data_IF_400547257527
#
_entry.id   IF_400547257527
#
_cell.length_a   1.000
_cell.length_b   1.000
_cell.length_c   1.000
_cell.angle_alpha   90.00
_cell.angle_beta   90.00
_cell.angle_gamma   90.00
#
_symmetry.space_group_name_H-M   'P 1'
#
loop_
_entity.id
_entity.type
_entity.pdbx_description
1 polymer ?
#
# COMPACT_ATOMS: atom_id res chain seq x y z
N UNK A 1 -35.02 57.34 0.73
CA UNK A 1 -35.20 55.87 -0.28
C UNK A 1 -36.61 55.82 -0.39
N UNK A 2 -37.38 54.91 -0.91
CA UNK A 2 -38.15 54.51 -1.42
C UNK A 2 -38.06 53.17 -0.55
N UNK A 3 -39.08 52.28 -0.25
CA UNK A 3 -39.20 51.24 0.71
C UNK A 3 -38.76 49.94 -0.40
N UNK A 4 -38.36 49.15 -0.11
CA UNK A 4 -37.78 47.62 -0.89
C UNK A 4 -39.17 47.21 -1.39
N UNK A 5 -40.37 47.09 -0.82
CA UNK A 5 -41.32 46.32 -1.23
C UNK A 5 -42.31 47.67 -1.02
N UNK A 6 -42.87 48.54 -2.18
CA UNK A 6 -43.56 49.34 -2.52
C UNK A 6 -45.44 48.38 -2.39
N UNK A 7 -45.96 48.91 -1.78
CA UNK A 7 -47.28 48.08 -1.75
C UNK A 7 -47.87 48.83 -2.92
N UNK A 8 -48.06 50.28 -3.72
CA UNK A 8 -48.11 51.24 -4.80
C UNK A 8 -47.38 51.81 -4.96
N UNK A 9 -47.37 51.69 -6.67
CA UNK A 9 -47.03 53.00 -7.58
C UNK A 9 -47.76 53.75 -8.12
N UNK A 10 -47.55 54.95 -8.11
CA UNK A 10 -48.09 55.72 -8.82
C UNK A 10 -48.11 55.81 -10.40
N UNK A 11 -49.75 55.74 -10.96
CA UNK A 11 -49.77 55.36 -12.32
C UNK A 11 -50.39 56.90 -12.51
N UNK A 12 -49.62 57.48 -14.16
CA UNK A 12 -50.66 58.49 -14.46
C UNK A 12 -51.95 58.44 -14.80
N UNK A 13 -52.75 58.89 -14.66
CA UNK A 13 -54.11 59.12 -15.27
C UNK A 13 -54.21 59.17 -16.16
N UNK A 14 -53.60 58.89 -18.05
CA UNK A 14 -53.64 58.27 -19.11
C UNK A 14 -52.95 57.29 -19.25
N UNK A 15 -52.50 56.78 -18.46
CA UNK A 15 -51.68 55.48 -18.27
C UNK A 15 -53.02 54.27 -18.88
N UNK A 16 -52.57 53.44 -19.71
CA UNK A 16 -53.55 52.44 -20.39
C UNK A 16 -52.80 51.28 -20.24
N UNK A 17 -52.50 50.52 -19.38
CA UNK A 17 -52.14 48.91 -19.50
C UNK A 17 -52.10 47.97 -20.71
N UNK A 18 -53.34 48.63 -21.93
CA UNK A 18 -52.98 47.61 -23.10
C UNK A 18 -52.07 48.09 -24.31
N UNK A 19 -51.53 49.33 -24.16
CA UNK A 19 -50.96 50.22 -24.78
C UNK A 19 -49.60 49.70 -24.53
N UNK A 20 -49.30 49.42 -24.06
CA UNK A 20 -47.61 49.37 -23.20
C UNK A 20 -47.41 47.57 -23.36
N UNK A 21 -46.78 47.13 -24.63
CA UNK A 21 -46.55 46.05 -25.30
C UNK A 21 -45.13 45.80 -24.15
N UNK A 22 -45.17 44.81 -24.00
CA UNK A 22 -43.88 44.21 -23.04
C UNK A 22 -43.45 43.72 -23.94
N UNK A 23 -42.08 43.75 -24.41
CA UNK A 23 -41.24 43.15 -25.28
C UNK A 23 -40.11 42.41 -24.24
N UNK A 24 -39.93 41.40 -23.70
CA UNK A 24 -39.20 41.05 -22.65
C UNK A 24 -37.63 41.35 -23.00
N UNK A 25 -36.90 41.99 -21.97
CA UNK A 25 -35.31 42.43 -22.28
C UNK A 25 -34.80 41.15 -22.99
N UNK A 26 -34.78 40.16 -22.93
CA UNK A 26 -34.50 38.85 -23.79
C UNK A 26 -34.51 38.67 -24.89
N UNK A 27 -35.47 39.44 -25.31
CA UNK A 27 -36.07 39.17 -26.46
C UNK A 27 -36.35 40.59 -27.80
N UNK A 28 -35.40 41.91 -26.87
CA UNK A 28 -35.37 43.00 -27.46
C UNK A 28 -33.45 42.69 -28.30
N UNK A 29 -33.92 42.14 -29.24
CA UNK A 29 -32.95 43.08 -30.32
C UNK A 29 -31.22 43.01 -30.20
N UNK A 30 -31.16 41.90 -29.42
CA UNK A 30 -29.34 41.98 -29.10
C UNK A 30 -29.36 40.90 -28.68
N UNK A 31 -28.05 40.47 -28.76
CA UNK A 31 -27.01 38.84 -28.59
C UNK A 31 -27.73 38.19 -26.75
N UNK A 32 -28.49 37.31 -27.37
CA UNK A 32 -29.66 36.50 -26.24
C UNK A 32 -28.71 35.85 -24.95
N UNK A 33 -27.59 37.01 -24.56
CA UNK A 33 -26.97 36.33 -23.64
C UNK A 33 -27.13 36.95 -22.50
N UNK A 34 -28.17 36.61 -21.19
CA UNK A 34 -28.43 36.97 -20.07
C UNK A 34 -26.70 36.87 -19.02
N UNK A 35 -26.97 37.66 -18.30
CA UNK A 35 -25.72 37.82 -17.55
C UNK A 35 -26.39 37.62 -15.69
N UNK A 36 -25.61 36.54 -15.41
CA UNK A 36 -26.15 35.43 -14.14
C UNK A 36 -24.77 35.17 -12.74
N UNK A 37 -24.81 35.51 -11.88
CA UNK A 37 -24.10 35.66 -11.08
C UNK A 37 -23.78 33.54 -10.86
N UNK A 38 -23.35 32.78 -10.92
CA UNK A 38 -22.98 31.44 -10.35
C UNK A 38 -21.76 30.93 -9.70
N UNK A 39 -21.55 29.92 -9.50
CA UNK A 39 -20.43 29.53 -8.69
C UNK A 39 -19.90 28.23 -9.70
N UNK A 40 -18.65 28.25 -9.93
CA UNK A 40 -18.18 26.98 -10.78
C UNK A 40 -18.28 25.64 -10.08
N UNK A 41 -19.10 24.98 -11.17
CA UNK A 41 -19.84 23.87 -10.93
C UNK A 41 -18.62 22.46 -10.42
N UNK A 42 -17.51 22.38 -11.04
CA UNK A 42 -16.69 21.43 -10.99
C UNK A 42 -15.07 22.20 -10.76
N UNK A 43 -14.11 21.64 -10.20
CA UNK A 43 -13.20 21.98 -10.13
C UNK A 43 -11.79 21.86 -11.58
N UNK A 44 -11.46 22.78 -12.24
CA UNK A 44 -10.81 22.98 -13.39
C UNK A 44 -9.72 23.77 -13.76
N UNK A 45 -8.89 23.38 -14.26
CA UNK A 45 -7.52 24.34 -15.04
C UNK A 45 -7.82 25.15 -15.88
N UNK A 46 -7.51 26.33 -16.17
CA UNK A 46 -7.92 27.18 -17.25
C UNK A 46 -6.59 26.72 -18.03
N UNK A 47 -6.86 26.13 -19.67
CA UNK A 47 -5.95 25.62 -20.56
C UNK A 47 -5.20 27.00 -21.35
N UNK A 48 -4.88 28.18 -20.94
CA UNK A 48 -4.15 29.44 -21.51
C UNK A 48 -3.26 29.59 -20.28
N UNK A 49 -3.87 30.01 -19.00
CA UNK A 49 -2.94 30.46 -18.19
C UNK A 49 -2.56 29.35 -16.98
N UNK A 50 -2.52 28.26 -17.12
CA UNK A 50 -2.41 27.41 -16.24
C UNK A 50 -3.55 27.48 -14.64
N UNK A 51 -4.43 28.47 -14.48
CA UNK A 51 -4.64 28.67 -12.95
C UNK A 51 -5.36 27.84 -12.79
N UNK A 52 -5.76 27.03 -11.44
CA UNK A 52 -6.76 26.47 -10.70
C UNK A 52 -7.69 27.21 -10.63
N UNK A 53 -9.59 26.84 -11.21
CA UNK A 53 -10.70 27.08 -10.40
C UNK A 53 -11.24 26.54 -9.74
N UNK A 54 -11.28 26.33 -8.79
CA UNK A 54 -12.06 25.65 -8.08
C UNK A 54 -13.39 25.57 -7.58
N UNK A 55 -14.11 24.24 -7.01
CA UNK A 55 -15.78 24.36 -7.31
C UNK A 55 -16.37 25.61 -6.29
N UNK A 56 -17.03 25.84 -6.66
CA UNK A 56 -17.67 26.75 -5.53
C UNK A 56 -17.59 28.62 -6.11
N UNK A 57 -16.43 29.13 -6.36
CA UNK A 57 -15.59 30.19 -7.15
C UNK A 57 -17.29 30.65 -7.40
N UNK A 58 -16.98 32.06 -7.45
CA UNK A 58 -18.60 32.94 -7.62
C UNK A 58 -17.75 34.01 -8.84
N UNK A 59 -18.86 33.91 -10.32
CA UNK A 59 -18.42 34.28 -11.57
C UNK A 59 -19.62 35.25 -11.68
N UNK A 60 -19.29 36.49 -12.49
CA UNK A 60 -20.50 36.80 -13.42
C UNK A 60 -20.72 36.08 -14.81
N UNK A 61 -21.23 35.48 -14.88
CA UNK A 61 -21.25 34.52 -15.72
C UNK A 61 -22.39 35.44 -17.45
N UNK A 62 -21.95 34.84 -18.11
CA UNK A 62 -22.79 34.94 -19.35
C UNK A 62 -23.78 33.81 -19.86
N UNK A 63 -25.08 33.50 -20.04
CA UNK A 63 -25.86 32.83 -19.67
C UNK A 63 -26.52 32.82 -21.19
N UNK A 64 -26.22 31.81 -22.03
CA UNK A 64 -26.86 31.44 -23.48
C UNK A 64 -27.97 30.22 -23.03
N UNK A 65 -28.84 30.33 -23.83
CA UNK A 65 -29.74 29.01 -24.62
C UNK A 65 -29.28 29.06 -25.41
N UNK A 66 -29.33 26.94 -25.40
CA UNK A 66 -28.31 27.00 -26.54
C UNK A 66 -29.75 26.07 -27.20
N UNK A 67 -29.28 26.02 -28.61
CA UNK A 67 -30.74 25.22 -29.41
C UNK A 67 -30.88 23.60 -29.01
N UNK A 68 -29.34 23.09 -28.54
CA UNK A 68 -29.78 21.62 -27.97
C UNK A 68 -30.98 21.61 -26.77
N UNK A 69 -31.73 20.49 -26.86
CA UNK A 69 -32.03 20.04 -25.87
C UNK A 69 -32.30 18.79 -25.71
N UNK A 70 -32.55 18.23 -24.24
CA UNK A 70 -32.42 16.43 -23.67
C UNK A 70 -33.89 16.26 -23.83
N UNK A 71 -34.07 15.47 -24.58
CA UNK A 71 -35.57 15.66 -24.20
C UNK A 71 -36.43 16.68 -24.38
N UNK A 72 -36.73 17.41 -23.26
CA UNK A 72 -37.89 18.51 -23.27
C UNK A 72 -37.08 20.09 -22.66
N UNK A 73 -35.78 19.34 -21.89
CA UNK A 73 -34.82 20.44 -21.08
C UNK A 73 -33.93 21.00 -21.99
N UNK A 74 -33.90 22.09 -21.94
CA UNK A 74 -33.25 23.06 -22.60
C UNK A 74 -31.92 23.14 -21.57
N UNK A 75 -30.71 22.77 -23.03
CA UNK A 75 -29.04 22.98 -22.19
C UNK A 75 -28.51 24.65 -22.30
N UNK A 76 -28.13 24.91 -21.50
CA UNK A 76 -27.78 26.19 -21.20
C UNK A 76 -26.33 26.06 -21.35
N UNK A 77 -25.75 27.19 -22.40
CA UNK A 77 -24.11 27.28 -22.03
C UNK A 77 -23.72 28.55 -21.71
N UNK A 78 -22.80 28.31 -20.73
CA UNK A 78 -22.11 29.19 -19.65
C UNK A 78 -20.93 29.70 -20.20
N UNK A 79 -20.70 31.30 -20.03
CA UNK A 79 -19.29 31.77 -20.35
C UNK A 79 -18.92 32.32 -19.09
N UNK A 80 -17.74 31.96 -18.62
CA UNK A 80 -16.64 32.80 -17.56
C UNK A 80 -15.52 33.19 -18.08
N UNK A 81 -15.31 34.28 -17.50
CA UNK A 81 -13.40 34.68 -17.46
C UNK A 81 -13.01 34.34 -16.66
N UNK A 82 -11.56 33.52 -16.85
CA UNK A 82 -10.75 33.71 -16.02
C UNK A 82 -10.32 34.09 -15.39
N UNK A 83 -9.86 34.10 -14.20
CA UNK A 83 -9.43 35.70 -12.98
C UNK A 83 -8.11 35.75 -13.32
N UNK A 84 -7.13 35.42 -13.84
CA UNK A 84 -6.13 35.20 -14.11
C UNK A 84 -5.49 36.47 -16.34
N UNK A 85 -6.17 35.12 -16.84
CA UNK A 85 -5.73 35.94 -18.05
C UNK A 85 -7.02 36.52 -18.93
N UNK A 86 -7.98 36.94 -18.53
CA UNK A 86 -9.34 37.11 -18.74
C UNK A 86 -10.04 35.80 -19.74
N UNK A 87 -9.43 34.95 -20.27
CA UNK A 87 -9.77 34.06 -21.11
C UNK A 87 -10.85 33.68 -20.90
N UNK A 88 -12.19 33.17 -21.72
CA UNK A 88 -13.37 33.15 -21.91
C UNK A 88 -13.26 31.10 -21.52
N UNK A 89 -13.76 30.51 -20.59
CA UNK A 89 -14.21 29.30 -20.42
C UNK A 89 -16.03 28.97 -20.86
N UNK A 90 -15.72 28.15 -21.77
CA UNK A 90 -17.05 27.57 -21.75
C UNK A 90 -17.57 26.48 -21.42
N UNK A 91 -18.68 26.05 -20.54
CA UNK A 91 -19.34 24.76 -20.18
C UNK A 91 -21.10 24.70 -20.34
N UNK A 92 -21.41 23.96 -20.77
CA UNK A 92 -22.78 22.88 -20.90
C UNK A 92 -23.71 22.50 -19.60
N UNK A 93 -24.77 22.38 -19.45
CA UNK A 93 -24.98 21.52 -18.44
C UNK A 93 -25.46 20.42 -19.66
N UNK A 94 -25.24 19.29 -18.77
CA UNK A 94 -25.85 17.79 -18.92
C UNK A 94 -26.62 17.28 -18.33
N UNK A 95 -27.94 17.50 -18.11
CA UNK A 95 -29.10 16.65 -17.62
C UNK A 95 -28.78 15.07 -17.52
N UNK A 96 -28.77 14.37 -18.67
CA UNK A 96 -28.28 13.08 -18.45
C UNK A 96 -27.74 12.73 -17.01
N UNK A 97 -26.14 13.42 -16.83
CA UNK A 97 -25.35 12.70 -15.64
C UNK A 97 -25.97 13.59 -14.33
N UNK A 98 -26.48 14.38 -14.82
CA UNK A 98 -26.68 15.95 -13.55
C UNK A 98 -25.21 16.65 -13.55
N UNK A 99 -24.78 16.34 -14.61
CA UNK A 99 -23.54 17.59 -14.36
C UNK A 99 -23.42 18.49 -15.09
N UNK A 100 -22.26 19.26 -15.73
CA UNK A 100 -21.82 20.00 -16.50
C UNK A 100 -20.53 19.70 -17.30
N UNK A 101 -20.21 20.01 -18.84
CA UNK A 101 -19.11 19.73 -19.35
C UNK A 101 -18.79 21.03 -19.68
N UNK A 102 -17.14 20.88 -20.00
CA UNK A 102 -16.33 21.87 -20.50
C UNK A 102 -16.30 21.70 -21.87
N UNK A 103 -16.68 22.72 -22.58
CA UNK A 103 -16.35 22.68 -24.36
C UNK A 103 -14.96 23.07 -24.24
N UNK A 104 -14.80 24.95 -23.58
CA UNK A 104 -13.76 25.25 -24.08
C UNK A 104 -12.96 25.96 -23.16
N UNK A 105 -11.56 25.87 -23.34
CA UNK A 105 -10.91 27.03 -22.43
C UNK A 105 -10.84 26.49 -20.85
N UNK A 106 -10.66 25.72 -20.45
CA UNK A 106 -10.92 24.91 -19.38
C UNK A 106 -10.70 23.40 -19.09
N UNK A 107 -9.48 22.55 -18.50
CA UNK A 107 -9.73 21.05 -18.47
C UNK A 107 -10.01 20.66 -17.12
N UNK A 108 -11.09 20.17 -16.90
CA UNK A 108 -11.82 19.35 -15.54
C UNK A 108 -10.70 18.63 -15.12
N UNK A 109 -10.07 18.93 -13.81
CA UNK A 109 -9.36 17.97 -12.86
C UNK A 109 -9.90 16.64 -12.82
N UNK A 110 -8.65 15.66 -12.50
CA UNK A 110 -8.99 14.58 -12.41
C UNK A 110 -9.67 14.43 -11.42
N UNK A 111 -10.74 13.30 -10.49
CA UNK A 111 -10.93 13.45 -9.35
C UNK A 111 -10.72 11.56 -9.07
N UNK A 112 -9.86 11.00 -8.83
CA UNK A 112 -10.03 9.66 -8.77
C UNK A 112 -11.63 8.93 -8.27
N UNK A 113 -12.37 9.34 -7.76
CA UNK A 113 -13.71 8.90 -7.50
C UNK A 113 -14.59 8.74 -8.61
N UNK A 114 -14.16 9.40 -9.49
CA UNK A 114 -14.90 9.76 -10.90
C UNK A 114 -14.31 9.16 -11.85
N UNK A 115 -14.37 7.74 -11.77
CA UNK A 115 -14.36 6.66 -13.10
C UNK A 115 -14.20 6.99 -14.74
N UNK A 116 -13.22 7.68 -15.39
CA UNK A 116 -13.58 8.09 -16.86
C UNK A 116 -14.72 6.44 -17.32
N UNK A 117 -14.78 5.61 -17.31
CA UNK A 117 -15.29 4.86 -17.98
C UNK A 117 -16.57 5.08 -17.63
N UNK A 118 -17.48 6.01 -17.36
CA UNK A 118 -18.72 6.24 -16.72
C UNK A 118 -19.00 7.47 -17.88
N UNK A 119 -18.10 7.83 -18.80
CA UNK A 119 -17.75 8.99 -18.99
C UNK A 119 -18.14 8.28 -20.89
N UNK A 120 -17.96 7.12 -21.37
CA UNK A 120 -18.16 6.33 -22.72
C UNK A 120 -19.39 5.86 -22.94
N UNK A 121 -20.50 6.39 -22.45
CA UNK A 121 -22.36 5.91 -22.60
C UNK A 121 -22.35 6.58 -23.36
N UNK A 122 -21.73 7.47 -24.15
CA UNK A 122 -22.48 8.59 -25.38
C UNK A 122 -22.38 7.73 -26.81
N UNK A 123 -22.40 6.37 -27.18
CA UNK A 123 -22.76 6.07 -28.25
C UNK A 123 -24.59 5.66 -28.42
N UNK A 124 -25.10 6.21 -29.68
CA UNK A 124 -26.31 5.93 -30.18
C UNK A 124 -27.32 4.90 -30.12
N UNK A 125 -28.09 4.59 -29.29
CA UNK A 125 -28.60 3.42 -29.01
C UNK A 125 -29.10 2.28 -29.96
N UNK A 126 -29.16 2.58 -30.96
CA UNK A 126 -29.32 1.69 -32.16
C UNK A 126 -27.57 0.82 -32.35
N UNK A 127 -26.99 1.43 -32.42
CA UNK A 127 -25.17 1.11 -32.48
C UNK A 127 -24.41 0.11 -31.27
N UNK A 128 -25.33 0.80 -29.90
CA UNK A 128 -25.22 0.32 -28.88
C UNK A 128 -25.58 -0.95 -28.36
N UNK A 129 -26.78 -1.19 -28.87
CA UNK A 129 -27.76 -2.74 -28.96
C UNK A 129 -27.01 -3.62 -29.48
N UNK A 130 -26.79 -3.39 -30.88
CA UNK A 130 -25.97 -4.92 -32.01
C UNK A 130 -24.72 -4.58 -30.98
N UNK A 131 -23.78 -4.06 -30.94
CA UNK A 131 -22.40 -4.27 -30.07
C UNK A 131 -22.60 -5.18 -28.34
N UNK A 132 -24.03 -4.49 -27.93
CA UNK A 132 -24.18 -5.29 -26.78
C UNK A 132 -24.75 -6.32 -27.39
N UNK A 133 -25.39 -6.65 -27.61
CA UNK A 133 -25.92 -7.81 -28.17
C UNK A 133 -24.76 -9.06 -28.11
N UNK A 134 -23.80 -9.08 -28.76
CA UNK A 134 -22.12 -9.68 -29.57
C UNK A 134 -21.79 -9.86 -28.02
N UNK A 135 -21.17 -8.22 -27.76
CA UNK A 135 -20.74 -8.38 -26.19
C UNK A 135 -21.05 -8.62 -24.80
N UNK A 136 -22.75 -8.90 -24.89
CA UNK A 136 -23.12 -9.53 -23.82
C UNK A 136 -22.54 -11.12 -23.76
N UNK A 137 -22.66 -11.64 -24.83
CA UNK A 137 -22.38 -13.21 -25.07
C UNK A 137 -20.87 -13.26 -25.35
N UNK A 138 -20.21 -12.57 -25.27
CA UNK A 138 -18.79 -12.47 -25.60
C UNK A 138 -18.06 -11.99 -24.02
N UNK A 139 -18.84 -11.23 -23.17
CA UNK A 139 -18.80 -10.93 -22.17
C UNK A 139 -19.19 -11.50 -20.95
N UNK A 140 -20.74 -12.11 -21.38
CA UNK A 140 -21.02 -13.47 -20.23
C UNK A 140 -19.79 -14.19 -20.34
N UNK A 141 -19.79 -14.72 -21.30
CA UNK A 141 -18.53 -16.13 -21.02
C UNK A 141 -17.18 -15.71 -20.93
N UNK A 142 -16.71 -14.48 -21.20
CA UNK A 142 -15.70 -13.75 -20.75
C UNK A 142 -15.42 -13.29 -18.63
N UNK A 143 -17.08 -13.24 -18.67
CA UNK A 143 -16.92 -12.31 -17.32
C UNK A 143 -17.25 -14.15 -16.14
N UNK A 144 -17.69 -14.69 -16.85
CA UNK A 144 -17.97 -16.27 -16.43
C UNK A 144 -16.48 -17.07 -16.60
N UNK A 145 -15.82 -16.83 -17.22
CA UNK A 145 -14.48 -17.11 -16.73
C UNK A 145 -13.43 -16.43 -15.94
N UNK A 146 -13.68 -15.37 -15.79
CA UNK A 146 -12.89 -13.83 -15.17
C UNK A 146 -13.52 -14.07 -13.56
N UNK A 147 -14.77 -14.61 -13.56
CA UNK A 147 -15.50 -15.01 -11.67
C UNK A 147 -15.30 -16.26 -11.75
N UNK A 148 -14.77 -17.27 -12.41
CA UNK A 148 -14.50 -18.43 -12.63
C UNK A 148 -13.08 -18.47 -12.09
N UNK A 149 -12.06 -17.40 -12.79
CA UNK A 149 -10.79 -16.96 -12.38
C UNK A 149 -10.69 -16.22 -10.61
N UNK A 150 -11.40 -15.29 -10.50
CA UNK A 150 -11.83 -14.58 -9.88
C UNK A 150 -11.78 -14.96 -8.22
N UNK A 151 -12.91 -16.37 -8.19
CA UNK A 151 -12.97 -17.12 -7.34
C UNK A 151 -11.66 -18.75 -7.05
N UNK A 152 -10.79 -18.85 -7.91
CA UNK A 152 -10.01 -19.12 -7.80
C UNK A 152 -8.85 -18.57 -6.88
N UNK A 153 -8.37 -17.46 -7.44
CA UNK A 153 -7.48 -17.00 -7.04
C UNK A 153 -8.18 -16.31 -5.21
N UNK A 154 -9.31 -16.00 -5.36
CA UNK A 154 -10.01 -15.74 -3.67
C UNK A 154 -9.90 -16.77 -2.77
N UNK A 155 -9.68 -18.19 -3.59
CA UNK A 155 -9.75 -19.37 -2.94
C UNK A 155 -8.23 -19.92 -2.66
N UNK A 156 -7.53 -19.14 -3.32
CA UNK A 156 -6.38 -19.40 -3.14
C UNK A 156 -5.35 -18.47 -2.62
N UNK A 157 -5.66 -17.37 -1.85
CA UNK A 157 -5.25 -15.95 -1.20
C UNK A 157 -5.74 -16.85 -0.10
N UNK A 158 -7.19 -17.42 0.88
CA UNK A 158 -7.65 -17.53 1.51
C UNK A 158 -7.00 -18.68 1.55
N UNK A 159 -6.49 -19.65 1.51
CA UNK A 159 -5.50 -20.75 1.59
C UNK A 159 -4.23 -20.37 1.98
N UNK A 160 -3.68 -19.20 1.29
CA UNK A 160 -2.21 -18.62 1.61
C UNK A 160 -2.09 -17.75 3.16
N UNK A 161 -3.55 -16.93 3.50
CA UNK A 161 -3.93 -16.74 4.58
C UNK A 161 -4.24 -17.65 5.56
N UNK A 162 -4.93 -19.11 5.94
CA UNK A 162 -5.08 -19.89 6.31
C UNK A 162 -3.32 -20.47 6.39
N UNK A 163 -2.41 -20.88 5.45
CA UNK A 163 -1.36 -20.94 6.02
C UNK A 163 -0.29 -20.39 6.87
N UNK A 164 -0.58 -18.76 6.70
CA UNK A 164 -0.23 -17.84 7.24
C UNK A 164 -0.61 -18.00 9.02
N UNK A 165 -1.54 -17.87 8.84
CA UNK A 165 -1.82 -17.94 10.35
C UNK A 165 -1.81 -18.94 11.25
N UNK A 166 -1.66 -20.32 10.49
CA UNK A 166 -1.17 -21.41 11.05
C UNK A 166 -0.06 -21.75 11.55
N UNK A 167 0.86 -21.55 10.36
CA UNK A 167 2.56 -20.97 10.58
C UNK A 167 2.59 -19.76 11.69
N UNK A 168 1.94 -18.54 12.24
CA UNK A 168 1.65 -17.66 12.81
C UNK A 168 1.29 -18.23 14.19
N UNK A 169 0.30 -19.48 14.71
CA UNK A 169 0.41 -19.77 15.71
C UNK A 169 1.20 -20.56 16.24
N UNK A 170 1.69 -21.80 15.05
CA UNK A 170 2.84 -22.66 15.37
C UNK A 170 4.26 -21.51 15.90
N UNK A 171 4.04 -20.51 15.46
CA UNK A 171 5.75 -19.82 16.11
C UNK A 171 5.13 -19.15 18.05
N UNK A 172 3.74 -18.81 17.82
CA UNK A 172 3.54 -18.37 19.25
C UNK A 172 3.58 -19.44 20.40
N UNK A 173 2.79 -20.26 19.55
CA UNK A 173 3.01 -21.94 20.76
C UNK A 173 4.46 -22.36 21.00
N UNK A 174 5.16 -21.95 19.92
CA UNK A 174 6.82 -22.70 19.92
C UNK A 174 7.22 -21.40 21.09
N UNK A 175 7.15 -19.81 20.93
CA UNK A 175 7.48 -19.05 21.38
C UNK A 175 6.98 -19.05 22.78
N UNK A 176 5.63 -19.54 23.50
CA UNK A 176 5.08 -19.87 24.59
C UNK A 176 5.89 -21.46 25.66
N UNK A 177 6.33 -21.79 24.32
CA UNK A 177 6.95 -22.68 25.02
C UNK A 177 8.70 -22.50 25.56
N UNK A 178 9.03 -21.96 24.96
CA UNK A 178 10.70 -21.79 24.79
C UNK A 178 10.17 -20.61 26.27
N UNK A 179 9.26 -19.25 26.53
CA UNK A 179 9.35 -18.92 27.59
C UNK A 179 8.95 -19.65 28.75
N UNK A 180 8.23 -20.15 28.86
CA UNK A 180 7.98 -21.59 30.21
C UNK A 180 8.89 -22.04 30.43
N UNK A 181 9.95 -23.01 29.40
CA UNK A 181 10.98 -23.43 29.46
C UNK A 181 12.03 -22.57 30.38
N UNK A 182 12.45 -21.67 29.78
CA UNK A 182 13.19 -20.74 30.42
C UNK A 182 12.50 -20.03 31.74
N UNK A 183 11.39 -19.80 32.01
CA UNK A 183 10.89 -19.45 33.14
C UNK A 183 10.91 -20.74 34.24
N UNK A 184 10.92 -21.97 33.89
CA UNK A 184 11.12 -22.98 34.53
C UNK A 184 12.38 -23.39 34.94
N UNK A 185 13.24 -22.27 34.45
CA UNK A 185 14.54 -22.33 34.72
C UNK A 185 14.98 -23.28 33.87
N UNK A 186 16.03 -23.56 33.35
CA UNK A 186 16.96 -23.75 31.80
C UNK A 186 17.80 -24.50 32.49
N UNK A 187 18.19 -24.04 33.70
CA UNK A 187 18.94 -25.52 35.25
C UNK A 187 18.54 -26.55 35.11
N UNK A 188 17.35 -26.62 35.42
CA UNK A 188 16.57 -27.96 35.78
C UNK A 188 16.40 -28.90 34.57
N UNK A 189 16.51 -28.44 32.97
CA UNK A 189 16.72 -29.41 31.97
C UNK A 189 17.86 -29.46 31.55
N UNK A 190 19.10 -28.59 32.27
CA UNK A 190 20.35 -28.69 31.53
C UNK A 190 21.29 -29.65 32.66
N UNK A 191 20.15 -29.71 34.31
CA UNK A 191 21.23 -30.52 35.06
C UNK A 191 20.27 -31.87 34.29
N UNK A 192 19.28 -32.21 34.60
CA UNK A 192 18.51 -33.45 34.03
C UNK A 192 19.38 -34.25 33.11
N UNK A 193 20.37 -33.38 32.12
CA UNK A 193 20.81 -33.84 30.70
C UNK A 193 22.28 -34.27 31.06
N UNK A 194 22.80 -33.43 32.42
CA UNK A 194 24.18 -33.67 32.93
C UNK A 194 24.22 -34.77 33.41
N UNK A 195 23.03 -34.84 34.52
CA UNK A 195 23.06 -36.11 35.49
C UNK A 195 22.96 -37.41 34.77
N UNK A 196 22.44 -37.25 33.98
CA UNK A 196 22.42 -38.82 32.74
C UNK A 196 23.96 -39.18 32.61
N UNK A 197 24.27 -38.04 31.67
CA UNK A 197 25.51 -37.79 31.11
C UNK A 197 26.84 -38.46 32.28
N UNK A 198 26.86 -38.15 33.39
CA UNK A 198 27.61 -38.44 34.77
C UNK A 198 27.24 -39.24 35.18
N UNK A 199 26.24 -40.17 35.08
CA UNK A 199 25.68 -41.18 35.60
C UNK A 199 26.16 -42.87 34.35
N UNK A 200 26.30 -42.05 33.28
CA UNK A 200 27.24 -43.06 32.25
C UNK A 200 28.24 -42.97 32.64
N UNK A 201 28.81 -42.23 32.63
CA UNK A 201 30.14 -42.06 33.18
C UNK A 201 31.00 -42.63 34.10
N UNK A 202 30.28 -42.61 35.00
CA UNK A 202 30.27 -43.34 36.31
C UNK A 202 30.32 -44.93 36.00
N UNK A 203 29.20 -45.28 35.20
CA UNK A 203 29.33 -47.09 35.03
C UNK A 203 30.08 -47.30 34.22
N UNK A 204 30.59 -46.78 32.55
CA UNK A 204 31.72 -46.77 32.08
C UNK A 204 33.15 -46.96 32.65
N UNK A 205 33.12 -45.81 33.76
CA UNK A 205 34.46 -45.94 34.40
C UNK A 205 34.29 -46.79 35.81
N UNK A 206 33.23 -47.71 35.85
CA UNK A 206 33.38 -48.88 36.93
C UNK A 206 33.52 -50.38 36.02
N UNK A 207 32.98 -50.25 34.82
CA UNK A 207 32.90 -51.31 34.17
C UNK A 207 34.55 -51.77 33.38
N UNK A 208 35.10 -50.69 33.25
CA UNK A 208 36.34 -50.35 32.80
C UNK A 208 37.68 -50.77 34.21
N UNK A 209 37.19 -50.63 35.84
CA UNK A 209 38.13 -50.63 36.76
C UNK A 209 37.35 -52.31 37.25
N UNK A 210 36.35 -52.94 36.22
CA UNK A 210 36.09 -54.51 36.83
C UNK A 210 36.72 -54.94 35.66
N UNK A 211 36.68 -54.53 34.27
CA UNK A 211 37.81 -55.13 33.32
C UNK A 211 39.24 -54.97 34.06
N UNK A 212 39.64 -54.08 34.22
CA UNK A 212 40.91 -54.09 34.56
C UNK A 212 41.23 -54.85 35.97
N UNK A 213 40.54 -54.70 37.28
CA UNK A 213 39.97 -55.83 37.73
C UNK A 213 40.12 -57.35 37.20
N UNK A 214 39.82 -58.03 35.82
CA UNK A 214 39.30 -58.88 35.75
C UNK A 214 40.91 -59.26 34.96
N UNK A 215 40.87 -58.08 34.58
CA UNK A 215 42.93 -58.61 33.45
C UNK A 215 44.07 -58.59 34.67
N UNK A 216 43.85 -58.13 35.56
CA UNK A 216 44.84 -58.36 36.41
C UNK A 216 44.73 -59.37 37.84
N UNK A 217 43.68 -60.04 37.24
CA UNK A 217 43.57 -61.45 38.48
C UNK A 217 43.33 -62.86 37.47
N UNK A 218 44.56 -63.84 38.40
CA UNK A 218 44.93 -65.04 37.54
C UNK A 218 44.33 -65.94 38.28
N UNK A 219 43.74 -67.11 38.16
CA UNK A 219 43.16 -68.10 38.85
C UNK A 219 43.08 -68.45 40.09
N UNK A 220 44.35 -67.90 40.28
CA UNK A 220 45.08 -68.27 41.52
C UNK A 220 45.13 -67.45 42.61
N UNK A 221 44.98 -66.27 42.62
CA UNK A 221 44.26 -65.09 43.42
C UNK A 221 45.59 -64.57 43.95
N UNK A 222 46.76 -64.29 43.47
CA UNK A 222 47.46 -63.86 43.50
C UNK A 222 47.99 -62.37 42.45
N UNK A 223 48.11 -61.30 42.93
CA UNK A 223 48.30 -59.69 41.87
C UNK A 223 49.50 -60.21 41.27
N UNK A 224 49.41 -60.12 40.15
CA UNK A 224 51.01 -59.63 38.69
C UNK A 224 51.79 -58.51 39.65
N UNK A 225 52.89 -59.52 39.24
CA UNK A 225 54.02 -59.09 40.23
C UNK A 225 54.89 -58.45 38.69
N UNK A 226 55.07 -57.33 39.09
CA UNK A 226 56.00 -56.51 38.15
C UNK A 226 57.41 -57.06 38.42
N UNK A 227 58.44 -57.50 37.22
CA UNK A 227 59.54 -57.97 37.35
C UNK A 227 60.34 -56.86 37.72
N UNK A 228 61.10 -56.89 38.57
CA UNK A 228 62.04 -55.64 38.81
C UNK A 228 63.64 -56.32 38.22
N UNK A 229 64.31 -55.84 37.20
CA UNK A 229 66.14 -55.86 36.87
C UNK A 229 66.64 -54.59 37.77
N UNK A 230 67.16 -54.66 38.53
CA UNK A 230 67.96 -54.11 39.51
C UNK A 230 69.65 -54.10 38.42
N UNK A 231 70.29 -53.03 38.22
CA UNK A 231 71.39 -52.35 38.77
C UNK A 231 71.83 -50.63 38.55
N UNK A 232 72.29 -50.24 39.59
CA UNK A 232 73.13 -49.63 39.92
C UNK A 232 73.36 -47.95 39.34
N UNK A 233 73.50 -47.05 40.21
CA UNK A 233 74.50 -45.83 40.21
C UNK A 233 74.58 -44.80 40.68
N UNK A 234 75.15 -44.38 42.23
CA UNK A 234 74.93 -43.18 42.58
C UNK A 234 75.83 -41.96 41.76
N UNK A 235 75.09 -40.70 42.02
CA UNK A 235 75.09 -39.75 41.28
C UNK A 235 74.92 -37.78 42.02
N UNK A 236 74.97 -37.57 42.63
CA UNK A 236 74.83 -36.55 43.35
C UNK A 236 75.54 -35.20 42.77
N UNK A 237 74.31 -34.17 42.58
CA UNK A 237 75.10 -33.08 42.08
C UNK A 237 73.50 -31.90 41.34
N UNK A 238 73.46 -31.07 43.11
CA UNK A 238 72.43 -29.77 43.27
C UNK A 238 72.71 -28.60 42.44
N UNK A 239 71.60 -27.77 42.30
CA UNK A 239 71.90 -26.33 41.68
C UNK A 239 70.25 -25.47 40.98
N UNK A 240 69.76 -25.15 42.09
CA UNK A 240 68.74 -23.54 41.82
C UNK A 240 69.83 -22.41 41.41
N UNK A 241 68.75 -21.22 41.41
CA UNK A 241 68.04 -20.92 39.99
C UNK A 241 68.26 -19.92 39.66
N UNK A 242 67.79 -19.41 38.17
CA UNK A 242 66.83 -18.25 37.82
C UNK A 242 66.80 -17.76 36.52
N UNK A 243 65.52 -16.93 36.51
CA UNK A 243 65.15 -15.87 35.19
C UNK A 243 64.81 -16.51 34.24
N UNK A 244 63.12 -16.52 34.24
CA UNK A 244 62.46 -15.07 33.45
C UNK A 244 62.90 -14.68 31.81
N UNK A 245 61.80 -15.31 30.92
CA UNK A 245 61.69 -14.57 29.74
C UNK A 245 59.84 -14.93 29.32
N UNK A 246 58.92 -14.48 29.61
CA UNK A 246 57.60 -14.28 29.06
C UNK A 246 57.48 -14.50 27.52
N UNK A 247 56.57 -14.94 26.55
CA UNK A 247 55.91 -14.55 25.52
C UNK A 247 54.91 -15.54 25.23
N UNK A 248 53.87 -15.58 25.72
CA UNK A 248 52.61 -16.17 25.17
C UNK A 248 51.83 -16.01 23.30
N UNK A 249 51.69 -17.40 22.90
CA UNK A 249 51.45 -17.19 21.38
C UNK A 249 50.87 -16.13 21.16
N UNK A 250 50.39 -15.80 19.93
CA UNK A 250 49.77 -14.13 19.87
C UNK A 250 48.01 -14.74 19.49
N UNK A 251 46.94 -13.88 19.95
CA UNK A 251 45.82 -14.07 19.60
C UNK A 251 45.06 -13.90 18.05
N UNK A 252 44.12 -14.90 18.03
CA UNK A 252 43.98 -14.67 16.22
C UNK A 252 43.06 -13.52 16.42
N UNK A 253 43.33 -12.97 15.12
CA UNK A 253 42.84 -11.74 14.61
C UNK A 253 41.63 -11.92 14.03
N UNK A 254 39.86 -11.84 14.93
CA UNK A 254 39.05 -11.65 13.78
C UNK A 254 38.80 -10.01 12.93
N UNK A 255 39.70 -10.18 12.12
CA UNK A 255 39.36 -8.94 10.88
C UNK A 255 37.94 -9.25 10.63
N UNK A 256 36.98 -8.16 10.75
CA UNK A 256 35.43 -8.42 10.44
C UNK A 256 35.75 -8.04 9.20
N UNK A 257 35.22 -8.78 8.07
CA UNK A 257 34.80 -8.52 7.12
C UNK A 257 33.79 -7.56 6.46
N UNK A 258 34.12 -6.51 6.03
CA UNK A 258 33.02 -5.64 5.80
C UNK A 258 32.25 -6.30 4.20
N UNK A 259 30.96 -6.47 4.40
CA UNK A 259 30.27 -7.13 3.47
C UNK A 259 29.42 -6.34 2.63
N UNK A 260 29.53 -6.19 1.38
CA UNK A 260 29.23 -5.33 0.71
C UNK A 260 27.66 -4.87 0.73
N UNK A 261 27.61 -3.68 1.42
CA UNK A 261 25.79 -3.29 0.88
C UNK A 261 24.78 -3.61 -0.29
N UNK A 262 24.32 -4.06 -0.31
CA UNK A 262 23.16 -4.36 -1.15
C UNK A 262 22.77 -2.86 -1.96
N UNK A 263 22.61 -2.76 -2.78
CA UNK A 263 21.93 -1.22 -2.98
C UNK A 263 20.46 -0.95 -3.19
N UNK A 264 20.22 -0.04 -2.04
CA UNK A 264 18.79 -0.36 -2.04
C UNK A 264 17.79 -0.30 -3.02
N UNK A 265 16.97 -1.18 -2.91
CA UNK A 265 15.82 -1.54 -4.06
C UNK A 265 14.95 -0.09 -3.51
N UNK A 266 14.55 0.19 -4.71
CA UNK A 266 14.00 1.69 -4.95
C UNK A 266 12.28 0.83 -4.59
N UNK A 267 12.13 1.45 -3.08
CA UNK A 267 10.63 0.89 -2.81
C UNK A 267 9.49 1.74 -3.15
N UNK A 268 9.50 2.59 -4.38
CA UNK A 268 8.58 3.48 -4.83
C UNK A 268 8.60 2.79 -6.76
N UNK A 269 7.44 2.24 -6.66
CA UNK A 269 7.50 1.55 -8.37
C UNK A 269 7.87 2.37 -9.33
N UNK A 270 8.63 2.93 -9.60
CA UNK A 270 8.57 3.82 -10.86
C UNK A 270 9.42 3.48 -12.08
N UNK A 271 9.62 2.20 -12.47
CA UNK A 271 10.28 2.12 -13.99
C UNK A 271 10.55 3.13 -14.22
N UNK A 272 11.76 3.99 -14.67
CA UNK A 272 12.11 5.17 -15.49
C UNK A 272 12.55 4.16 -17.19
N UNK A 273 11.84 4.15 -17.96
CA UNK A 273 12.05 3.57 -18.95
C UNK A 273 13.39 4.28 -19.99
N UNK A 274 14.43 3.34 -20.15
CA UNK A 274 15.05 4.46 -20.95
C UNK A 274 14.91 4.56 -22.16
N UNK A 275 15.28 5.98 -22.90
CA UNK A 275 15.55 6.08 -24.21
C UNK A 275 16.28 5.70 -24.83
N UNK A 276 15.72 4.91 -25.79
CA UNK A 276 16.67 4.81 -27.37
C UNK A 276 15.44 4.91 -28.21
#
# INVERSE_FOLDING_TARGET
MSERKVLSKYYPPDFDPSAVKRTPKHLRGGTKLLTVRLMAPFSMKCVQCGEYIYKGRKFNARKETTDEKYLSITIFRFYIRCTRCSGEITFKTDPKNMDYVCERGAKRNFEPWRDPKADAYNETEEQTLDRLEREENEESERLEKDKMVELEEKMMDSKREMAIADALDEIRTRNARIERNEARGDEAAIASVQDVADEERVKAEREDEEAARRAFMTDSGEKVKRLVEDDLADGNGGGTPKTHDDIPPPPPSFAKAKKPKKPAVNSLGIKKKSLV
#
